data_IF_225712888857
#
_entry.id   IF_225712888857
#
_cell.length_a   1.000
_cell.length_b   1.000
_cell.length_c   1.000
_cell.angle_alpha   90.00
_cell.angle_beta   90.00
_cell.angle_gamma   90.00
#
_symmetry.space_group_name_H-M   'P 1'
#
loop_
_entity.id
_entity.type
_entity.pdbx_description
1 polymer ?
#
# COMPACT_ATOMS: atom_id res chain seq x y z
N UNK A 1 -37.38 -79.54 2.46
CA UNK A 1 -36.54 -80.54 3.35
C UNK A 1 -36.28 -79.21 4.32
N UNK A 2 -36.78 -79.28 5.22
CA UNK A 2 -36.77 -78.61 6.50
C UNK A 2 -36.60 -77.04 6.58
N UNK A 3 -37.14 -75.78 7.15
CA UNK A 3 -37.86 -75.77 8.36
C UNK A 3 -36.32 -75.77 9.91
N UNK A 4 -36.55 -74.60 10.42
CA UNK A 4 -37.48 -73.67 11.01
C UNK A 4 -35.31 -72.13 11.66
N UNK A 5 -36.37 -70.91 11.97
CA UNK A 5 -36.87 -70.48 13.04
C UNK A 5 -36.67 -69.22 13.03
N UNK A 6 -37.92 -68.69 13.67
CA UNK A 6 -38.42 -67.27 14.27
C UNK A 6 -37.27 -66.78 14.95
N UNK A 7 -37.00 -64.70 15.18
CA UNK A 7 -37.56 -64.47 16.15
C UNK A 7 -37.53 -62.82 15.75
N UNK A 8 -39.13 -62.64 16.46
CA UNK A 8 -39.22 -60.81 16.00
C UNK A 8 -39.02 -59.69 17.22
N UNK A 9 -38.58 -59.12 17.23
CA UNK A 9 -38.35 -57.92 17.77
C UNK A 9 -38.91 -56.63 16.96
N UNK A 10 -39.62 -56.32 17.94
CA UNK A 10 -40.83 -55.14 17.46
C UNK A 10 -39.81 -53.70 18.17
N UNK A 11 -39.24 -52.98 17.14
CA UNK A 11 -38.75 -51.30 18.06
C UNK A 11 -39.07 -50.46 17.04
N UNK A 12 -39.63 -49.99 18.13
CA UNK A 12 -40.53 -48.60 17.68
C UNK A 12 -39.59 -47.25 16.76
N UNK A 13 -40.12 -46.82 15.70
CA UNK A 13 -39.66 -45.80 14.76
C UNK A 13 -39.79 -44.52 15.69
N UNK A 14 -38.69 -43.79 16.00
CA UNK A 14 -38.65 -42.08 16.51
C UNK A 14 -38.26 -41.38 15.59
N UNK A 15 -39.32 -40.91 14.75
CA UNK A 15 -38.70 -39.88 13.49
C UNK A 15 -38.19 -38.66 14.48
N UNK A 16 -37.12 -38.45 14.51
CA UNK A 16 -36.55 -37.06 15.11
C UNK A 16 -36.13 -36.52 13.73
N UNK A 17 -37.19 -35.69 13.65
CA UNK A 17 -36.76 -34.31 12.02
C UNK A 17 -36.05 -33.26 13.11
N UNK A 18 -34.52 -34.15 12.87
CA UNK A 18 -33.14 -32.48 12.67
C UNK A 18 -33.42 -31.68 11.93
N UNK A 19 -34.23 -30.56 12.40
CA UNK A 19 -33.84 -29.78 11.63
C UNK A 19 -31.99 -29.35 11.19
N UNK A 20 -31.73 -28.64 10.12
CA UNK A 20 -30.25 -28.23 10.07
C UNK A 20 -30.19 -27.10 10.57
N UNK A 21 -30.19 -26.67 11.95
CA UNK A 21 -29.14 -25.43 12.67
C UNK A 21 -27.92 -25.23 11.51
N UNK A 22 -28.39 -24.01 10.47
CA UNK A 22 -27.86 -22.96 9.75
C UNK A 22 -27.18 -22.44 10.81
N UNK A 23 -26.32 -23.08 11.46
CA UNK A 23 -24.76 -22.21 11.88
C UNK A 23 -24.43 -21.66 11.15
N UNK A 24 -25.14 -20.57 10.65
CA UNK A 24 -24.34 -19.34 10.14
C UNK A 24 -23.13 -18.92 10.32
N UNK A 25 -22.25 -19.27 9.75
CA UNK A 25 -21.01 -18.84 9.82
C UNK A 25 -21.15 -17.32 10.13
N UNK A 26 -21.47 -16.21 11.22
CA UNK A 26 -21.14 -15.04 11.45
C UNK A 26 -19.77 -14.76 11.56
N UNK A 27 -18.83 -15.60 11.00
CA UNK A 27 -17.46 -15.28 11.13
C UNK A 27 -16.98 -14.22 9.64
N UNK A 28 -17.84 -14.32 9.12
CA UNK A 28 -17.77 -13.54 7.88
C UNK A 28 -18.17 -11.91 7.91
N UNK A 29 -18.52 -11.54 8.94
CA UNK A 29 -19.24 -9.68 9.36
C UNK A 29 -18.41 -8.93 10.05
N UNK A 30 -17.14 -9.11 10.05
CA UNK A 30 -15.98 -7.93 10.24
C UNK A 30 -15.14 -7.99 9.84
N UNK A 31 -14.43 -8.31 8.08
CA UNK A 31 -13.48 -7.28 8.15
C UNK A 31 -13.62 -6.18 7.82
N UNK A 32 -13.35 -5.52 9.42
CA UNK A 32 -13.21 -4.02 9.66
C UNK A 32 -12.22 -3.30 8.47
N UNK A 33 -13.08 -2.31 7.83
CA UNK A 33 -13.17 -1.58 7.02
C UNK A 33 -12.09 -0.99 7.09
N UNK A 34 -10.52 -1.07 5.95
CA UNK A 34 -9.17 -0.19 6.47
C UNK A 34 -9.86 1.34 6.35
N UNK A 35 -9.29 1.56 7.84
CA UNK A 35 -9.02 3.13 7.68
C UNK A 35 -8.57 3.53 6.67
N UNK A 36 -8.79 5.07 6.00
CA UNK A 36 -8.15 6.04 5.17
C UNK A 36 -6.43 6.03 5.84
N UNK A 37 -5.77 6.01 7.00
CA UNK A 37 -4.90 6.27 7.75
C UNK A 37 -4.46 4.55 6.93
N UNK A 38 -5.14 3.69 7.43
CA UNK A 38 -4.25 2.23 7.22
C UNK A 38 -4.08 1.98 5.70
N UNK A 39 -4.86 2.22 4.97
CA UNK A 39 -4.90 2.13 3.61
C UNK A 39 -3.42 2.92 3.13
N UNK A 40 -3.13 4.37 3.66
CA UNK A 40 -2.25 4.76 2.76
C UNK A 40 -1.13 4.14 3.42
N UNK A 41 -1.10 4.05 4.68
CA UNK A 41 0.51 3.06 5.40
C UNK A 41 0.49 1.70 4.57
N UNK A 42 -0.60 1.07 4.16
CA UNK A 42 -0.56 -0.10 3.43
C UNK A 42 -0.19 0.62 1.62
N UNK A 43 -0.59 1.34 1.37
CA UNK A 43 0.12 2.04 -0.04
C UNK A 43 1.30 2.16 -0.32
N UNK A 44 1.98 2.73 0.70
CA UNK A 44 3.41 3.09 1.06
C UNK A 44 4.00 2.37 1.28
N UNK A 45 3.77 1.64 2.32
CA UNK A 45 5.41 0.49 2.94
C UNK A 45 4.75 -0.64 2.81
N UNK A 46 3.66 -1.50 2.41
CA UNK A 46 3.29 -2.70 2.41
C UNK A 46 2.53 -3.11 0.99
N UNK A 47 3.43 -2.09 0.04
CA UNK A 47 2.58 -2.78 -1.46
C UNK A 47 3.81 -2.21 -2.15
N UNK A 48 4.41 -3.80 -3.24
CA UNK A 48 5.05 -2.89 -4.10
C UNK A 48 4.78 -2.32 -5.22
N UNK A 49 5.48 -1.45 -5.95
CA UNK A 49 5.22 -0.48 -6.82
C UNK A 49 4.01 -0.74 -8.20
N UNK A 50 4.30 -2.21 -8.61
CA UNK A 50 3.19 -2.41 -9.00
C UNK A 50 1.48 -2.37 -8.75
N UNK A 51 1.73 -2.69 -7.58
CA UNK A 51 0.22 -2.64 -6.22
C UNK A 51 -0.28 -1.46 -6.63
N UNK A 52 0.97 -0.22 -5.80
CA UNK A 52 0.64 1.21 -5.77
C UNK A 52 0.25 2.15 -6.89
N UNK A 53 1.01 1.05 -8.49
CA UNK A 53 0.38 1.72 -9.13
C UNK A 53 -0.94 1.33 -10.05
N UNK A 54 -1.08 0.04 -9.61
CA UNK A 54 -2.28 -0.41 -10.05
C UNK A 54 -3.83 0.31 -9.26
N UNK A 55 -3.69 0.23 -7.75
CA UNK A 55 -4.17 1.44 -7.12
C UNK A 55 -4.47 2.86 -7.40
N UNK A 56 -3.39 3.34 -7.88
CA UNK A 56 -3.18 5.01 -8.53
C UNK A 56 -4.45 5.07 -9.47
N UNK A 57 -3.98 4.14 -10.34
CA UNK A 57 -5.02 3.81 -12.14
C UNK A 57 -6.05 4.34 -11.79
N UNK A 58 -6.70 3.12 -10.56
CA UNK A 58 -8.12 2.48 -9.89
C UNK A 58 -8.56 4.03 -9.22
N UNK A 59 -7.25 5.08 -8.59
CA UNK A 59 -7.84 5.82 -7.40
C UNK A 59 -8.33 5.15 -6.33
N UNK A 60 -8.11 3.73 -6.02
CA UNK A 60 -8.98 2.85 -4.82
C UNK A 60 -7.71 3.21 -3.98
N UNK A 61 -8.62 3.71 -2.23
CA UNK A 61 -9.96 3.84 -2.13
C UNK A 61 -9.94 5.35 -2.68
N UNK A 62 -11.07 5.83 -3.17
CA UNK A 62 -11.08 7.29 -3.52
C UNK A 62 -11.36 7.99 -2.43
N UNK A 63 -11.29 7.66 -1.19
CA UNK A 63 -11.14 8.46 -0.40
C UNK A 63 -9.65 9.52 0.41
N UNK A 64 -8.77 8.44 -1.03
CA UNK A 64 -7.62 9.07 -0.34
C UNK A 64 -6.92 9.94 -1.21
N UNK A 65 -5.97 11.26 -1.26
CA UNK A 65 -5.37 12.21 -2.72
C UNK A 65 -4.78 11.18 -3.03
N UNK A 66 -5.41 11.12 -4.56
CA UNK A 66 -4.30 10.86 -5.18
C UNK A 66 -3.53 11.30 -6.70
N UNK A 67 -3.59 13.11 -6.34
CA UNK A 67 -3.26 14.30 -6.94
C UNK A 67 -1.91 13.82 -7.11
N UNK A 68 -1.43 14.18 -8.51
CA UNK A 68 0.20 14.33 -8.27
C UNK A 68 0.91 15.21 -9.38
N UNK A 69 1.96 16.02 -8.92
CA UNK A 69 2.82 16.65 -10.02
C UNK A 69 3.79 16.20 -10.68
N UNK A 70 3.81 14.72 -10.47
CA UNK A 70 5.10 14.24 -10.72
C UNK A 70 6.39 14.64 -10.04
N UNK A 71 7.42 14.54 -11.20
CA UNK A 71 8.69 15.05 -10.02
C UNK A 71 8.82 16.12 -9.89
N UNK A 72 7.97 16.95 -9.90
CA UNK A 72 7.65 18.36 -9.56
C UNK A 72 8.33 19.82 -10.78
N UNK A 73 10.05 19.89 -9.90
CA UNK A 73 10.45 20.98 -10.17
C UNK A 73 11.55 20.11 -10.53
N UNK A 74 11.65 18.90 -10.51
CA UNK A 74 12.98 18.02 -11.29
C UNK A 74 12.23 17.18 -12.49
N UNK A 75 13.15 17.21 -13.59
CA UNK A 75 12.77 15.90 -14.97
C UNK A 75 11.96 14.66 -14.17
N UNK A 76 10.93 14.55 -14.71
CA UNK A 76 9.92 13.34 -14.32
C UNK A 76 11.23 11.41 -15.05
N UNK A 77 12.07 12.17 -15.82
CA UNK A 77 12.50 11.08 -16.49
C UNK A 77 14.11 11.31 -17.13
N UNK A 78 15.30 11.35 -16.05
CA UNK A 78 16.43 12.40 -16.15
C UNK A 78 17.67 11.01 -16.95
N UNK A 79 17.15 10.72 -17.62
CA UNK A 79 17.69 9.65 -18.28
C UNK A 79 17.06 8.08 -17.34
N UNK A 80 16.16 7.99 -17.05
CA UNK A 80 15.45 6.72 -16.17
C UNK A 80 14.01 6.87 -15.63
N UNK A 81 13.55 6.06 -15.51
CA UNK A 81 12.02 6.28 -14.94
C UNK A 81 11.23 6.53 -14.07
N UNK A 82 11.49 7.87 -13.08
CA UNK A 82 11.46 8.12 -11.88
C UNK A 82 9.98 8.38 -11.65
N UNK A 83 9.06 8.98 -12.56
CA UNK A 83 7.63 9.22 -12.54
C UNK A 83 6.85 8.35 -11.36
N UNK A 84 7.03 6.99 -11.17
CA UNK A 84 6.34 6.24 -10.45
C UNK A 84 6.97 6.37 -8.91
N UNK A 85 8.24 6.17 -8.48
CA UNK A 85 8.39 7.15 -6.92
C UNK A 85 8.09 8.05 -6.60
N UNK A 86 8.47 9.06 -7.85
CA UNK A 86 7.25 10.55 -7.33
C UNK A 86 6.13 10.44 -7.37
N UNK A 87 4.95 9.42 -8.19
CA UNK A 87 3.67 9.60 -7.56
C UNK A 87 3.59 8.86 -6.22
N UNK A 88 4.56 8.27 -5.75
CA UNK A 88 4.18 6.88 -4.75
C UNK A 88 4.75 8.25 -3.60
N UNK A 89 5.94 9.21 -3.41
CA UNK A 89 6.12 10.04 -2.75
C UNK A 89 4.80 11.68 -2.66
N UNK A 90 4.49 11.82 -3.67
CA UNK A 90 3.29 12.78 -3.72
C UNK A 90 2.01 12.48 -3.28
N UNK A 91 2.02 11.43 -3.21
CA UNK A 91 0.77 10.36 -2.83
C UNK A 91 1.10 10.38 -1.06
N UNK A 92 2.10 10.06 -0.37
CA UNK A 92 2.58 9.61 1.19
C UNK A 92 2.57 11.77 1.45
N UNK A 93 2.98 12.24 0.91
CA UNK A 93 3.24 13.84 1.33
C UNK A 93 1.54 14.27 1.55
N UNK A 94 1.10 14.56 0.55
CA UNK A 94 -0.60 14.52 0.34
C UNK A 94 -1.26 14.15 1.88
N UNK A 95 -1.41 12.60 1.36
CA UNK A 95 -1.96 11.96 2.17
C UNK A 95 -1.94 12.07 3.75
N UNK A 96 -0.62 12.27 4.37
CA UNK A 96 0.03 12.81 5.37
C UNK A 96 -0.31 13.89 5.99
N UNK A 97 -0.08 14.55 4.85
CA UNK A 97 -0.74 16.20 5.42
C UNK A 97 -2.31 15.98 5.67
N UNK A 98 -3.29 16.11 4.45
CA UNK A 98 -4.33 15.64 4.77
C UNK A 98 -5.42 15.12 5.82
N UNK A 99 -4.37 13.93 6.45
CA UNK A 99 -4.43 13.34 7.88
C UNK A 99 -3.56 14.02 9.11
N UNK A 100 -3.63 15.68 8.68
CA UNK A 100 -2.49 15.79 10.26
C UNK A 100 -2.08 15.20 10.57
N UNK A 101 -0.96 14.73 9.98
CA UNK A 101 -0.06 13.46 10.84
C UNK A 101 1.92 13.37 10.06
N UNK A 102 1.57 14.65 8.94
CA UNK A 102 3.24 14.69 8.82
C UNK A 102 4.13 15.55 9.16
N UNK A 103 4.63 14.97 10.34
CA UNK A 103 5.47 15.20 11.46
C UNK A 103 6.92 15.01 10.63
N UNK A 104 7.93 15.68 10.80
CA UNK A 104 9.19 15.40 10.16
C UNK A 104 9.51 14.21 10.24
N UNK A 105 9.62 13.17 11.52
CA UNK A 105 9.61 11.46 11.44
C UNK A 105 8.81 11.06 10.29
N UNK A 106 7.58 11.29 9.99
CA UNK A 106 6.79 10.50 9.30
C UNK A 106 7.45 11.40 7.62
N UNK A 107 7.72 12.32 7.42
CA UNK A 107 7.89 13.05 6.44
C UNK A 107 9.88 12.17 5.90
N UNK A 108 10.70 12.30 6.82
CA UNK A 108 12.05 11.40 7.01
C UNK A 108 11.56 10.12 6.33
N UNK A 109 10.64 9.06 7.23
CA UNK A 109 10.00 7.82 6.53
C UNK A 109 9.66 7.88 5.24
N UNK A 110 8.82 9.18 4.50
CA UNK A 110 8.43 8.94 2.94
C UNK A 110 9.21 9.18 2.26
N UNK A 111 10.78 10.02 2.47
CA UNK A 111 11.73 10.61 1.62
C UNK A 111 12.28 9.27 1.66
N UNK A 112 13.03 8.39 2.57
CA UNK A 112 13.62 7.45 2.62
C UNK A 112 13.26 6.11 1.66
N UNK A 113 11.72 5.80 1.72
CA UNK A 113 10.98 5.39 1.20
C UNK A 113 11.24 5.67 -0.75
N UNK A 114 10.92 6.97 -0.57
CA UNK A 114 11.46 7.58 -2.37
C UNK A 114 12.52 7.23 -3.03
N UNK A 115 13.60 7.27 -1.52
CA UNK A 115 15.07 7.06 -2.35
C UNK A 115 15.16 5.27 -2.33
N UNK A 116 14.57 4.26 -1.72
CA UNK A 116 14.53 2.97 -2.23
C UNK A 116 13.36 2.61 -3.54
N UNK A 117 12.82 3.66 -3.65
CA UNK A 117 11.83 3.33 -5.08
C UNK A 117 12.45 3.61 -6.57
N UNK A 118 13.60 4.84 -6.16
CA UNK A 118 14.60 5.25 -7.01
C UNK A 118 14.95 4.22 -7.51
N UNK A 119 16.16 3.63 -6.13
CA UNK A 119 16.75 2.67 -6.16
C UNK A 119 16.29 1.45 -6.68
N UNK A 120 15.27 0.99 -6.29
CA UNK A 120 14.54 -0.27 -6.79
C UNK A 120 14.35 -0.05 -8.72
N UNK A 121 13.90 1.09 -9.54
CA UNK A 121 14.10 1.69 -10.52
C UNK A 121 15.23 0.85 -11.42
N UNK A 122 16.65 1.87 -10.36
CA UNK A 122 18.14 1.50 -10.88
C UNK A 122 18.68 0.17 -10.95
N UNK A 123 17.92 -0.53 -10.17
CA UNK A 123 17.75 -1.79 -10.30
C UNK A 123 17.93 -2.92 -10.88
N UNK A 124 17.01 -1.99 -12.40
CA UNK A 124 16.05 -2.83 -13.50
C UNK A 124 17.17 -3.40 -14.49
N UNK A 125 18.38 -1.61 -14.41
CA UNK A 125 19.39 -1.41 -15.83
C UNK A 125 20.73 -2.69 -15.58
N UNK A 126 20.72 -3.00 -16.84
CA UNK A 126 21.76 -4.06 -17.22
C UNK A 126 22.82 -4.12 -16.77
N UNK A 127 23.39 -2.69 -17.44
CA UNK A 127 24.56 -2.04 -17.46
C UNK A 127 25.11 -1.62 -15.95
N UNK A 128 25.94 -2.02 -15.58
CA UNK A 128 26.44 -1.63 -13.97
C UNK A 128 26.77 0.18 -14.19
N UNK A 129 27.70 0.89 -15.24
CA UNK A 129 27.71 1.68 -15.38
C UNK A 129 26.44 2.83 -14.90
N UNK A 130 25.23 2.17 -15.88
CA UNK A 130 23.97 3.32 -16.46
C UNK A 130 23.85 3.07 -14.54
N UNK A 131 23.55 1.71 -13.85
CA UNK A 131 22.69 1.37 -12.41
C UNK A 131 23.80 2.21 -11.81
N UNK A 132 24.85 2.59 -11.99
CA UNK A 132 25.51 3.43 -10.69
C UNK A 132 25.04 4.87 -11.26
N UNK A 133 25.28 5.58 -12.51
CA UNK A 133 24.58 6.47 -13.02
C UNK A 133 22.98 6.99 -12.40
N UNK A 134 22.07 6.09 -12.29
CA UNK A 134 20.97 6.03 -11.82
C UNK A 134 20.76 6.46 -10.29
N UNK A 135 21.90 6.01 -9.36
CA UNK A 135 21.57 5.69 -8.06
C UNK A 135 22.03 7.08 -7.78
N UNK A 136 23.46 7.49 -8.26
CA UNK A 136 23.99 8.89 -8.21
C UNK A 136 22.89 9.93 -8.41
N UNK A 137 21.93 10.16 -9.73
CA UNK A 137 20.75 11.11 -9.51
C UNK A 137 19.58 10.75 -8.98
N UNK A 138 19.38 9.66 -8.39
CA UNK A 138 18.37 9.16 -7.11
C UNK A 138 18.80 9.92 -5.67
N UNK A 139 20.06 9.96 -5.50
CA UNK A 139 20.56 10.58 -4.52
C UNK A 139 20.28 12.12 -4.40
N UNK A 140 20.42 12.69 -5.57
CA UNK A 140 20.50 14.26 -5.90
C UNK A 140 18.53 14.31 -5.65
N UNK A 141 17.76 13.55 -6.13
CA UNK A 141 16.20 13.82 -6.02
C UNK A 141 16.18 13.46 -4.75
N UNK A 142 16.86 12.28 -3.64
CA UNK A 142 15.98 12.24 -2.12
C UNK A 142 17.10 13.47 -1.23
N UNK A 143 18.11 13.86 -1.82
CA UNK A 143 18.99 15.10 -0.85
C UNK A 143 17.91 15.69 -0.83
N UNK A 144 17.18 16.77 -2.31
CA UNK A 144 16.25 17.92 -2.41
C UNK A 144 15.32 17.70 -1.33
N UNK A 145 14.38 16.24 -1.77
CA UNK A 145 13.22 16.46 -1.28
C UNK A 145 13.44 16.44 0.43
N UNK A 146 14.80 16.19 1.10
CA UNK A 146 14.49 15.63 2.53
C UNK A 146 15.34 16.99 3.13
N UNK A 147 15.79 18.27 1.91
CA UNK A 147 16.05 19.34 2.80
C UNK A 147 15.08 20.19 2.47
N UNK A 148 14.37 20.49 1.00
CA UNK A 148 13.23 21.30 1.02
C UNK A 148 11.84 21.12 0.67
N UNK A 149 11.80 19.81 1.14
CA UNK A 149 9.97 19.15 1.15
C UNK A 149 9.48 19.76 2.44
N UNK A 150 10.16 20.51 3.32
CA UNK A 150 9.08 21.54 4.32
C UNK A 150 8.82 23.13 3.82
N UNK A 151 8.24 22.84 2.81
CA UNK A 151 7.67 24.14 2.63
C UNK A 151 6.48 25.55 3.58
N UNK A 152 7.01 25.51 5.03
CA UNK A 152 6.93 26.53 5.81
C UNK A 152 7.94 27.36 5.67
N UNK A 153 8.02 28.30 4.29
CA UNK A 153 9.03 28.65 4.00
C UNK A 153 8.36 30.15 4.65
N UNK A 154 8.45 30.03 5.83
CA UNK A 154 8.61 31.41 6.80
C UNK A 154 9.81 31.48 7.74
N UNK A 155 11.04 31.45 7.49
CA UNK A 155 11.78 31.94 8.20
C UNK A 155 13.03 31.67 7.65
N UNK A 156 13.66 31.95 6.52
CA UNK A 156 15.16 31.87 5.98
C UNK A 156 15.18 33.09 4.58
N UNK A 157 14.90 34.17 5.75
CA UNK A 157 14.97 35.96 4.66
C UNK A 157 15.65 36.66 5.72
N UNK A 158 16.17 36.14 7.30
CA UNK A 158 16.69 37.31 8.15
C UNK A 158 17.95 36.24 9.18
N UNK A 159 18.89 35.76 8.76
CA UNK A 159 19.93 35.88 8.96
C UNK A 159 20.97 36.56 8.64
N UNK A 160 21.12 37.78 8.10
CA UNK A 160 22.48 38.23 7.77
C UNK A 160 22.50 38.73 9.42
#
# INVERSE_FOLDING_TARGET
>A
MKSALILSICSMCALTLSAPTAAGDLSTLTISAETPQQATDRLLFSSTMAQFTAARKAKDPPSLNWESDGCSHSPDKPGFNFLRSCYRHDFGYRNYKAQDRFTRDNKKKIDKLFRNDLYNECAKEEDDLRKTECREIADVYYWAVSIFGRRNVEGVLLAD
#
